data_IF_719943203555
#
_entry.id   IF_719943203555
#
_cell.length_a   1.000
_cell.length_b   1.000
_cell.length_c   1.000
_cell.angle_alpha   90.00
_cell.angle_beta   90.00
_cell.angle_gamma   90.00
#
_symmetry.space_group_name_H-M   'P 1'
#
loop_
_entity.id
_entity.type
_entity.pdbx_description
1 polymer ?
#
# COMPACT_ATOMS: atom_id res chain seq x y z
N UNK A 1 -2.95 9.27 7.19
CA UNK A 1 -3.95 7.77 5.97
C UNK A 1 -3.73 8.50 5.23
N UNK A 2 -3.64 9.25 4.26
CA UNK A 2 -3.94 10.19 2.60
C UNK A 2 -2.12 9.59 2.15
N UNK A 3 -1.66 9.52 2.84
CA UNK A 3 0.19 10.12 2.06
C UNK A 3 0.17 8.46 1.58
N UNK A 4 -0.08 7.41 2.26
CA UNK A 4 -0.24 6.13 1.58
C UNK A 4 -0.68 5.91 0.32
N UNK A 5 -2.02 6.46 0.17
CA UNK A 5 -2.56 6.52 -1.31
C UNK A 5 -1.77 7.36 -2.19
N UNK A 6 -0.60 7.95 -2.35
CA UNK A 6 0.76 8.54 -3.34
C UNK A 6 1.58 7.55 -3.28
N UNK A 7 1.85 6.65 -2.68
CA UNK A 7 3.47 6.08 -2.60
C UNK A 7 3.12 4.97 -3.63
N UNK A 8 2.03 4.41 -4.42
CA UNK A 8 2.49 3.31 -5.33
C UNK A 8 3.04 3.64 -6.69
N UNK A 9 4.08 3.18 -6.76
CA UNK A 9 5.20 3.36 -7.83
C UNK A 9 5.09 2.54 -8.74
N UNK A 10 4.94 0.99 -8.48
CA UNK A 10 5.27 0.37 -9.49
C UNK A 10 4.37 -1.70 -8.85
N UNK A 11 4.17 -1.88 -9.47
CA UNK A 11 3.93 -3.78 -9.43
C UNK A 11 4.51 -4.15 -10.57
N UNK A 12 5.17 -5.03 -9.84
CA UNK A 12 6.28 -6.02 -10.78
C UNK A 12 5.71 -7.71 -10.15
N UNK A 13 5.75 -8.67 -11.67
CA UNK A 13 5.57 -9.73 -11.40
C UNK A 13 6.39 -10.66 -12.08
N UNK A 14 6.56 -11.61 -11.43
CA UNK A 14 7.72 -13.03 -11.94
C UNK A 14 7.34 -14.03 -10.93
N UNK A 15 7.71 -15.13 -11.17
CA UNK A 15 7.63 -16.70 -10.89
C UNK A 15 7.57 -16.59 -9.40
N UNK A 16 8.49 -15.79 -9.04
CA UNK A 16 7.97 -15.48 -7.26
C UNK A 16 7.00 -15.07 -6.71
N UNK A 17 6.12 -14.42 -7.09
CA UNK A 17 5.02 -13.56 -7.04
C UNK A 17 5.02 -12.24 -7.12
N UNK A 18 4.23 -11.45 -6.73
CA UNK A 18 3.69 -9.97 -7.07
C UNK A 18 4.87 -9.41 -5.55
N UNK A 19 5.15 -8.26 -6.50
CA UNK A 19 5.57 -6.94 -5.52
C UNK A 19 5.34 -5.76 -6.11
N UNK A 20 5.13 -4.80 -4.89
CA UNK A 20 5.29 -3.47 -4.96
C UNK A 20 6.21 -2.77 -5.05
N UNK A 21 6.65 -1.35 -5.49
CA UNK A 21 7.70 -0.54 -5.26
C UNK A 21 6.47 0.53 -4.43
N UNK A 22 6.35 0.92 -3.19
CA UNK A 22 6.47 2.22 -2.56
C UNK A 22 7.23 3.26 -2.17
N UNK A 23 6.48 4.36 -2.02
CA UNK A 23 7.87 5.98 -2.12
C UNK A 23 7.24 6.50 -0.81
N UNK A 24 8.10 6.42 0.08
CA UNK A 24 7.91 7.48 1.33
C UNK A 24 7.47 9.05 1.27
N UNK A 25 7.13 9.76 1.72
CA UNK A 25 6.89 11.44 1.40
C UNK A 25 8.32 12.35 1.11
N UNK A 26 9.46 11.54 1.23
CA UNK A 26 11.01 12.05 1.52
C UNK A 26 11.36 11.51 -0.19
N UNK A 27 10.55 10.77 -0.51
CA UNK A 27 11.18 10.01 -1.86
C UNK A 27 11.55 8.77 -1.83
N UNK A 28 11.66 8.14 -0.67
CA UNK A 28 12.13 6.91 -0.57
C UNK A 28 11.74 5.83 -0.86
N UNK A 29 11.92 5.11 -1.82
CA UNK A 29 11.66 3.55 -2.55
C UNK A 29 11.99 2.52 -1.60
N UNK A 30 10.56 1.70 -1.44
CA UNK A 30 10.42 0.41 -0.44
C UNK A 30 10.19 -0.89 -0.81
N UNK A 31 10.19 -1.77 -1.56
CA UNK A 31 9.90 -2.90 -2.15
C UNK A 31 9.22 -3.96 -1.20
N UNK A 32 7.62 -4.16 -1.19
CA UNK A 32 7.01 -4.75 -0.62
C UNK A 32 6.93 -5.99 -0.99
N UNK A 33 5.88 -6.82 0.05
CA UNK A 33 5.02 -8.30 -0.62
C UNK A 33 4.34 -8.44 0.58
N UNK A 34 3.60 -9.88 0.22
CA UNK A 34 2.43 -9.87 1.24
C UNK A 34 3.03 -10.56 2.52
N UNK A 35 2.11 -9.84 3.85
CA UNK A 35 2.95 -9.57 5.28
C UNK A 35 4.21 -8.91 5.70
N UNK A 36 4.69 -8.17 4.56
CA UNK A 36 5.35 -6.67 4.67
C UNK A 36 4.41 -6.09 5.47
N UNK A 37 5.29 -5.22 7.07
CA UNK A 37 4.25 -4.36 7.39
C UNK A 37 4.99 -3.10 6.90
N UNK A 38 3.55 -1.83 6.89
CA UNK A 38 3.60 -0.85 6.14
C UNK A 38 2.74 -0.10 6.89
N UNK A 39 3.21 1.75 7.40
CA UNK A 39 3.03 2.40 8.54
C UNK A 39 2.60 1.95 9.34
N UNK A 40 1.71 2.72 10.19
CA UNK A 40 1.22 2.03 11.29
C UNK A 40 0.15 1.00 11.65
N UNK A 41 0.41 0.07 12.26
CA UNK A 41 -0.25 -1.44 12.56
C UNK A 41 -0.91 -1.59 11.09
N UNK A 42 -0.50 -1.52 9.91
CA UNK A 42 -0.66 -2.30 8.57
C UNK A 42 0.36 -3.24 7.98
N UNK A 43 -0.55 -4.02 7.25
CA UNK A 43 0.28 -5.31 6.69
C UNK A 43 -0.61 -5.32 5.39
N UNK A 44 0.72 -5.74 4.19
CA UNK A 44 0.29 -6.03 3.45
C UNK A 44 -0.82 -7.16 3.32
N UNK A 45 -1.90 -7.14 2.77
CA UNK A 45 -2.32 -8.24 2.48
C UNK A 45 -2.26 -8.61 1.26
N UNK A 46 -2.43 -8.81 0.20
CA UNK A 46 -2.37 -9.10 -1.34
C UNK A 46 -1.97 -7.74 -2.12
N UNK A 47 -1.06 -8.29 -3.41
CA UNK A 47 -0.88 -7.70 -4.44
C UNK A 47 -1.73 -8.08 -5.78
N UNK A 48 -2.33 -7.43 -5.74
CA UNK A 48 -2.93 -7.26 -7.59
C UNK A 48 -2.03 -7.11 -8.66
N UNK A 49 -2.60 -6.96 -10.20
CA UNK A 49 -2.22 -6.65 -10.74
C UNK A 49 -1.88 -5.08 -10.66
N UNK A 50 -2.73 -4.31 -10.61
CA UNK A 50 -3.39 -2.38 -10.65
C UNK A 50 -2.87 -2.05 -9.28
N UNK A 51 -3.47 -3.30 -8.34
CA UNK A 51 -3.45 -2.51 -6.82
C UNK A 51 -2.85 -3.19 -5.71
N UNK A 52 -2.72 -2.59 -4.49
CA UNK A 52 -1.81 -3.31 -3.17
C UNK A 52 -3.49 -3.33 -2.13
N UNK A 53 -3.41 -3.99 -1.47
CA UNK A 53 -4.42 -4.39 -0.18
C UNK A 53 -3.59 -4.33 0.60
N UNK A 54 -3.88 -3.16 1.93
CA UNK A 54 -3.20 -2.81 3.32
C UNK A 54 -4.59 -3.62 3.90
N UNK A 55 -4.02 -4.28 5.13
CA UNK A 55 -5.13 -4.33 6.14
C UNK A 55 -4.50 -3.53 7.70
N UNK A 56 -5.37 -3.15 8.04
CA UNK A 56 -4.65 -2.21 8.98
C UNK A 56 -5.94 -2.59 10.14
N UNK A 57 -5.30 -2.38 11.59
CA UNK A 57 -5.59 -2.39 12.81
C UNK A 57 -5.92 -0.85 13.29
N UNK A 58 -7.28 -0.43 13.19
CA UNK A 58 -7.73 0.53 14.13
C UNK A 58 -8.34 0.54 15.37
N UNK A 59 -8.84 1.46 16.41
CA UNK A 59 -9.09 1.64 17.30
C UNK A 59 -10.64 2.19 16.63
N UNK A 60 -11.62 1.66 17.01
CA UNK A 60 -13.09 2.79 16.28
C UNK A 60 -13.50 3.53 17.54
N UNK A 61 -13.25 4.52 17.33
CA UNK A 61 -13.52 5.64 17.99
C UNK A 61 -15.06 5.67 18.88
N UNK A 62 -16.16 5.38 18.19
CA UNK A 62 -17.82 4.81 18.88
C UNK A 62 -17.83 3.76 20.30
N UNK A 63 -16.79 2.89 19.48
CA UNK A 63 -16.72 1.81 20.25
C UNK A 63 -15.94 1.15 21.30
N UNK A 64 -14.50 1.78 21.12
CA UNK A 64 -13.11 1.48 21.50
C UNK A 64 -12.95 0.19 21.51
N UNK A 65 -13.52 -0.61 20.16
CA UNK A 65 -12.95 -1.98 20.00
C UNK A 65 -11.98 -1.58 18.60
N UNK A 66 -10.77 -2.79 18.51
CA UNK A 66 -10.37 -3.10 17.66
C UNK A 66 -10.89 -3.55 16.38
N UNK A 67 -11.05 -2.75 15.24
CA UNK A 67 -11.05 -3.17 13.82
C UNK A 67 -10.27 -3.52 13.00
N UNK A 68 -10.68 -4.42 11.76
CA UNK A 68 -9.69 -4.29 10.61
C UNK A 68 -10.75 -3.27 9.62
N UNK A 69 -9.57 -3.07 9.10
CA UNK A 69 -9.92 -1.75 8.03
C UNK A 69 -9.06 -2.37 6.93
N UNK A 70 -9.37 -2.53 5.41
CA UNK A 70 -8.89 -2.80 4.08
C UNK A 70 -8.53 -1.20 3.47
N UNK A 71 -7.66 -0.86 3.19
CA UNK A 71 -6.65 -0.22 2.52
C UNK A 71 -6.85 -0.09 0.71
N UNK A 72 -6.89 0.08 0.41
CA UNK A 72 -6.61 -0.24 -1.50
C UNK A 72 -5.74 1.36 -2.00
N UNK A 73 -4.29 0.71 -2.24
CA UNK A 73 -3.31 1.50 -3.12
C UNK A 73 -3.72 1.04 -4.43
N UNK A 74 -4.00 2.22 -5.44
CA UNK A 74 -4.04 1.99 -6.58
C UNK A 74 -3.04 2.61 -7.46
N UNK A 75 -2.19 1.70 -8.86
CA UNK A 75 -1.62 2.35 -9.46
C UNK A 75 -2.25 3.65 -9.72
N UNK A 76 -1.46 4.91 -9.93
CA UNK A 76 -1.98 5.87 -10.94
C UNK A 76 -1.63 5.99 -12.11
N UNK A 77 -2.26 5.79 -13.09
CA UNK A 77 -1.42 5.90 -14.18
C UNK A 77 -1.37 7.37 -14.44
N UNK A 78 0.51 7.37 -14.35
CA UNK A 78 1.16 8.90 -14.46
C UNK A 78 0.25 9.78 -15.38
N UNK A 79 -0.10 10.98 -14.82
CA UNK A 79 0.22 12.18 -15.89
C UNK A 79 1.91 12.02 -16.15
N UNK A 80 1.53 12.29 -17.44
CA UNK A 80 2.17 12.12 -18.05
C UNK A 80 3.49 13.34 -17.91
N UNK A 81 4.63 12.94 -17.48
CA UNK A 81 5.90 13.63 -17.17
C UNK A 81 6.08 14.38 -19.24
N UNK A 82 5.40 15.39 -19.50
CA UNK A 82 6.08 16.18 -20.29
C UNK A 82 7.24 16.33 -20.42
N UNK A 83 7.53 15.69 -21.28
CA UNK A 83 9.74 15.84 -21.18
C UNK A 83 9.79 17.24 -22.45
#
# INVERSE_FOLDING_TARGET
FVELQRGLVAIVWGHLGNRALIQDPAGKGYIIKPGTPVGPNGVVKQILSDRVIIEQTIIDVATNKKIRKEITLTLKRGEKGEI
#
